data_IF_972464027681
#
_entry.id   IF_972464027681
#
_cell.length_a   1.000
_cell.length_b   1.000
_cell.length_c   1.000
_cell.angle_alpha   90.00
_cell.angle_beta   90.00
_cell.angle_gamma   90.00
#
_symmetry.space_group_name_H-M   'P 1'
#
loop_
_entity.id
_entity.type
_entity.pdbx_description
1 polymer ?
#
# COMPACT_ATOMS: atom_id res chain seq x y z
N UNK A 1 -23.07 -1.42 -35.97
CA UNK A 1 -23.70 -0.52 -35.21
C UNK A 1 -24.36 -1.05 -34.13
N UNK A 2 -23.63 -0.19 -32.98
CA UNK A 2 -24.11 -1.16 -31.48
C UNK A 2 -22.58 -0.87 -30.93
N UNK A 3 -21.80 0.60 -31.00
CA UNK A 3 -21.91 0.90 -29.71
C UNK A 3 -21.09 0.69 -28.40
N UNK A 4 -19.61 1.25 -28.66
CA UNK A 4 -18.80 1.26 -27.43
C UNK A 4 -19.25 2.12 -26.92
N UNK A 5 -19.40 1.70 -25.22
CA UNK A 5 -20.04 2.45 -23.98
C UNK A 5 -18.14 3.21 -23.90
N UNK A 6 -18.30 4.52 -23.74
CA UNK A 6 -17.07 5.51 -23.70
C UNK A 6 -16.88 5.09 -21.83
N UNK A 7 -16.13 4.13 -21.57
CA UNK A 7 -16.47 4.42 -20.01
C UNK A 7 -15.42 5.78 -19.62
N UNK A 8 -15.92 6.77 -19.13
CA UNK A 8 -15.86 8.08 -18.87
C UNK A 8 -15.39 7.81 -17.25
N UNK A 9 -13.86 7.70 -16.56
CA UNK A 9 -14.06 8.27 -15.11
C UNK A 9 -14.25 9.83 -14.57
N UNK A 10 -14.34 10.26 -13.55
CA UNK A 10 -14.71 11.24 -13.55
C UNK A 10 -13.49 12.15 -13.15
N UNK A 11 -13.23 13.03 -14.18
CA UNK A 11 -12.06 13.44 -14.71
C UNK A 11 -12.13 14.21 -15.59
N UNK A 12 -13.22 14.25 -16.56
CA UNK A 12 -12.68 15.40 -17.83
C UNK A 12 -12.88 16.77 -17.28
N UNK A 13 -11.69 17.47 -17.36
CA UNK A 13 -11.47 18.78 -17.31
C UNK A 13 -12.09 19.77 -16.52
N UNK A 14 -11.73 20.10 -15.38
CA UNK A 14 -11.79 21.11 -14.65
C UNK A 14 -12.54 22.25 -15.74
N UNK A 15 -13.36 23.18 -15.40
CA UNK A 15 -13.56 24.31 -15.85
C UNK A 15 -12.99 25.16 -16.43
N UNK A 16 -12.77 26.00 -17.13
CA UNK A 16 -11.06 27.08 -17.66
C UNK A 16 -10.89 28.02 -16.78
N UNK A 17 -12.14 28.26 -15.54
CA UNK A 17 -12.01 29.35 -15.13
C UNK A 17 -11.28 28.46 -13.27
N UNK A 18 -11.84 27.51 -13.36
CA UNK A 18 -11.08 26.37 -11.86
C UNK A 18 -9.72 25.79 -12.39
N UNK A 19 -9.30 25.98 -13.51
CA UNK A 19 -8.03 25.48 -13.77
C UNK A 19 -7.24 27.06 -13.90
N UNK A 20 -7.43 27.85 -14.44
CA UNK A 20 -6.69 29.25 -13.81
C UNK A 20 -6.42 29.71 -11.94
N UNK A 21 -7.92 29.50 -11.59
CA UNK A 21 -7.57 30.01 -10.11
C UNK A 21 -6.54 28.85 -9.40
N UNK A 22 -6.75 26.98 -9.78
CA UNK A 22 -5.89 26.62 -8.97
C UNK A 22 -4.46 26.35 -9.74
N UNK A 23 -4.32 27.15 -11.03
CA UNK A 23 -2.77 27.05 -11.02
C UNK A 23 -2.09 28.59 -10.10
N UNK A 24 -3.03 29.36 -9.87
CA UNK A 24 -2.32 30.35 -9.14
C UNK A 24 -2.47 30.51 -7.91
N UNK A 25 -3.37 29.27 -7.30
CA UNK A 25 -3.67 29.13 -6.12
C UNK A 25 -2.11 28.14 -5.87
N UNK A 26 -1.58 26.94 -6.81
CA UNK A 26 -0.42 26.24 -6.52
C UNK A 26 0.51 27.06 -6.55
N UNK A 27 0.79 28.19 -7.21
CA UNK A 27 2.67 28.95 -7.58
C UNK A 27 2.01 29.86 -6.37
N UNK A 28 1.23 30.79 -5.21
CA UNK A 28 1.33 31.51 -4.48
C UNK A 28 1.17 30.97 -3.22
N UNK A 29 0.73 29.69 -2.86
CA UNK A 29 -0.27 28.83 -1.65
C UNK A 29 1.25 28.07 -1.51
N UNK A 30 1.88 27.83 -0.30
CA UNK A 30 2.94 27.32 0.52
C UNK A 30 2.09 25.93 0.73
N UNK A 31 2.41 24.85 -0.05
CA UNK A 31 2.44 23.42 0.55
C UNK A 31 3.37 23.05 1.61
N UNK A 32 3.61 23.33 2.34
CA UNK A 32 5.23 22.63 2.56
C UNK A 32 5.20 21.23 3.24
N UNK A 33 4.20 21.07 4.25
CA UNK A 33 3.65 19.66 4.42
C UNK A 33 3.76 18.81 3.48
N UNK A 34 3.31 19.16 2.51
CA UNK A 34 2.81 17.92 1.00
C UNK A 34 4.25 17.54 0.54
N UNK A 35 5.06 18.90 0.50
CA UNK A 35 6.44 18.80 -0.20
C UNK A 35 7.47 18.09 0.65
N UNK A 36 7.19 17.48 2.24
CA UNK A 36 7.68 16.75 2.81
C UNK A 36 7.75 14.99 2.54
N UNK A 37 6.86 14.83 1.61
CA UNK A 37 6.67 13.21 1.14
C UNK A 37 8.15 12.76 0.48
N UNK A 38 8.63 12.25 1.10
CA UNK A 38 9.87 11.50 0.54
C UNK A 38 10.05 9.98 0.05
N UNK A 39 9.27 9.55 -0.12
CA UNK A 39 9.03 7.95 -0.78
C UNK A 39 7.36 7.35 -1.33
N UNK A 40 7.50 6.96 -2.38
CA UNK A 40 6.58 6.61 -3.00
C UNK A 40 6.82 4.95 -3.10
N UNK A 41 5.66 4.38 -2.12
CA UNK A 41 5.62 2.53 -2.03
C UNK A 41 4.50 2.15 -2.75
N UNK A 42 4.81 1.26 -3.43
CA UNK A 42 3.67 0.32 -4.21
C UNK A 42 3.26 -1.12 -3.44
N UNK A 43 1.83 -1.72 -2.80
CA UNK A 43 1.19 -2.46 -1.63
C UNK A 43 0.19 -2.90 -2.61
N UNK A 44 -0.22 -3.94 -1.98
CA UNK A 44 -1.64 -4.65 -1.66
C UNK A 44 -2.03 -4.55 -0.31
N UNK A 45 -3.37 -4.11 0.08
CA UNK A 45 -3.85 -4.08 1.32
C UNK A 45 -5.23 -5.21 1.18
N UNK A 46 -5.61 -5.90 1.87
CA UNK A 46 -6.77 -6.91 2.15
C UNK A 46 -7.56 -5.74 3.28
N UNK A 47 -9.29 -6.76 3.43
CA UNK A 47 -10.15 -5.82 4.18
C UNK A 47 -9.84 -6.61 5.35
N UNK A 48 -9.55 -5.95 6.80
CA UNK A 48 -9.35 -6.76 7.42
C UNK A 48 -10.70 -7.90 7.92
N UNK A 49 -12.14 -6.89 7.37
CA UNK A 49 -13.54 -7.73 7.45
C UNK A 49 -13.75 -8.86 6.48
N UNK A 50 -12.86 -8.72 5.28
CA UNK A 50 -13.00 -9.56 4.16
C UNK A 50 -11.40 -9.69 3.44
N UNK A 51 -10.65 -10.45 4.38
CA UNK A 51 -9.47 -10.75 3.81
C UNK A 51 -8.88 -11.08 2.36
N UNK A 52 -10.12 -11.74 1.92
CA UNK A 52 -10.05 -11.67 0.25
C UNK A 52 -10.47 -11.01 -0.80
N UNK A 53 -10.82 -9.82 -0.19
CA UNK A 53 -10.94 -8.40 -1.34
C UNK A 53 -9.56 -7.86 -1.00
N UNK A 54 -8.64 -7.36 -2.21
CA UNK A 54 -7.60 -7.06 -2.45
C UNK A 54 -7.56 -5.51 -2.96
N UNK A 55 -6.87 -4.77 -2.37
CA UNK A 55 -6.64 -3.07 -3.08
C UNK A 55 -5.31 -2.56 -3.25
N UNK A 56 -4.97 -2.65 -4.31
CA UNK A 56 -3.82 -2.15 -4.78
C UNK A 56 -3.13 -0.48 -4.19
N UNK A 57 -2.13 -0.52 -3.82
CA UNK A 57 -1.69 0.72 -2.57
C UNK A 57 -0.87 1.53 -3.34
N UNK A 58 -1.04 3.03 -3.26
CA UNK A 58 0.31 3.83 -3.23
C UNK A 58 0.18 4.54 -2.41
N UNK A 59 1.69 4.53 -1.98
CA UNK A 59 2.00 5.41 -1.01
C UNK A 59 2.56 5.98 -0.87
N UNK A 60 2.53 7.20 -0.55
CA UNK A 60 3.71 8.68 -0.50
C UNK A 60 3.19 9.30 0.99
N UNK A 61 4.54 8.52 1.37
CA UNK A 61 5.38 8.69 2.74
C UNK A 61 6.24 10.09 3.02
N UNK A 62 5.78 10.60 4.26
CA UNK A 62 7.13 11.77 5.07
C UNK A 62 7.13 10.98 6.43
N UNK A 63 8.21 10.96 6.63
CA UNK A 63 9.11 10.59 7.78
C UNK A 63 8.49 11.97 9.03
N UNK A 64 7.93 11.27 9.93
CA UNK A 64 7.85 12.63 11.25
C UNK A 64 8.70 12.66 11.92
N UNK A 65 9.27 11.56 12.65
CA UNK A 65 10.14 11.25 13.27
C UNK A 65 10.89 10.02 13.11
N UNK A 66 12.14 9.70 14.22
CA UNK A 66 12.80 8.35 13.59
C UNK A 66 11.78 6.99 14.00
N UNK A 67 10.95 7.09 14.45
CA UNK A 67 9.85 6.06 15.27
C UNK A 67 8.62 6.23 14.32
N UNK A 68 8.12 7.73 13.41
CA UNK A 68 6.55 7.14 12.68
C UNK A 68 7.12 8.33 11.63
N UNK A 69 6.54 6.83 10.37
CA UNK A 69 6.23 7.32 9.27
C UNK A 69 4.57 7.21 9.15
N UNK A 70 4.11 8.42 8.37
CA UNK A 70 2.64 8.60 7.49
C UNK A 70 2.67 8.31 6.24
N UNK A 71 1.56 8.38 5.49
CA UNK A 71 1.21 8.30 3.87
C UNK A 71 0.21 8.43 3.60
N UNK A 72 0.38 9.14 2.47
CA UNK A 72 -1.22 8.98 2.04
C UNK A 72 -1.60 8.18 0.84
N UNK A 73 -2.52 7.58 1.17
CA UNK A 73 -2.62 6.17 0.05
C UNK A 73 -3.48 6.70 -1.14
N UNK A 74 -3.28 6.36 -2.23
CA UNK A 74 -3.65 6.81 -4.03
C UNK A 74 -4.17 5.47 -4.34
N UNK A 75 -4.91 5.37 -5.07
CA UNK A 75 -5.28 4.11 -6.27
C UNK A 75 -4.51 3.61 -6.84
N UNK A 76 -3.78 4.80 -7.62
CA UNK A 76 -3.10 4.74 -8.99
C UNK A 76 -2.15 5.77 -8.15
N UNK A 77 -0.70 5.88 -9.55
CA UNK A 77 0.38 6.80 -9.22
C UNK A 77 -0.09 7.60 -10.10
N UNK A 78 -1.11 8.04 -10.86
CA UNK A 78 -1.27 8.67 -11.92
C UNK A 78 -1.50 10.16 -11.62
N UNK A 79 -2.00 11.54 -12.40
CA UNK A 79 -1.86 12.56 -11.66
C UNK A 79 -3.37 13.17 -11.10
N UNK A 80 -4.40 11.77 -11.70
CA UNK A 80 -5.61 12.10 -11.18
C UNK A 80 -6.44 10.67 -10.12
N UNK A 81 -4.62 10.23 -10.10
CA UNK A 81 -5.25 9.64 -8.89
C UNK A 81 -6.54 9.99 -7.63
N UNK A 82 -6.89 9.00 -7.08
CA UNK A 82 -7.74 9.21 -5.93
C UNK A 82 -7.38 8.83 -4.21
N UNK A 83 -7.35 9.80 -3.30
CA UNK A 83 -6.55 9.96 -2.40
C UNK A 83 -8.12 8.35 -1.59
N UNK A 84 -7.47 6.85 -1.60
CA UNK A 84 -8.37 5.98 -0.56
C UNK A 84 -8.13 6.03 0.63
N UNK A 85 -7.26 6.50 1.05
CA UNK A 85 -7.00 6.62 2.61
C UNK A 85 -5.41 6.97 3.45
N UNK A 86 -5.00 6.68 4.58
CA UNK A 86 -3.95 6.74 5.08
C UNK A 86 -3.52 5.71 5.70
N UNK A 87 -2.04 5.48 6.18
CA UNK A 87 -1.55 5.16 6.67
C UNK A 87 -0.42 5.49 7.59
N UNK A 88 -0.18 4.62 8.96
CA UNK A 88 1.31 5.36 10.06
C UNK A 88 2.02 3.80 10.12
N UNK A 89 3.15 3.68 10.10
CA UNK A 89 3.93 3.09 10.16
C UNK A 89 5.01 3.33 11.25
N UNK A 90 5.15 2.40 12.21
CA UNK A 90 5.58 2.78 13.94
C UNK A 90 6.88 1.79 14.04
N UNK A 91 7.91 2.10 14.89
CA UNK A 91 8.65 1.13 15.21
C UNK A 91 8.19 0.02 16.21
N UNK A 92 9.25 -0.88 16.27
CA UNK A 92 8.52 -2.09 17.43
C UNK A 92 8.54 -1.91 18.07
N UNK A 93 9.27 -0.87 19.27
CA UNK A 93 8.98 -0.40 20.37
C UNK A 93 8.00 0.28 20.42
N UNK A 94 8.07 1.26 19.66
CA UNK A 94 6.27 1.76 19.87
C UNK A 94 4.78 1.22 19.75
N UNK A 95 5.23 -0.14 19.03
CA UNK A 95 3.83 -0.79 18.77
C UNK A 95 3.86 -1.53 20.28
N UNK A 96 4.55 -2.10 20.56
CA UNK A 96 4.52 -2.53 22.30
C UNK A 96 4.18 -2.05 23.16
N UNK A 97 4.43 -0.73 23.15
CA UNK A 97 3.41 0.14 24.38
C UNK A 97 2.04 0.42 24.12
N UNK A 98 1.50 0.11 22.91
CA UNK A 98 0.17 0.38 22.88
C UNK A 98 -0.60 -0.50 23.57
N UNK A 99 -1.89 -0.27 23.67
CA UNK A 99 -3.06 -1.13 24.34
C UNK A 99 -3.15 -2.34 23.64
N UNK A 100 -3.50 -3.52 23.78
CA UNK A 100 -3.70 -4.95 23.41
C UNK A 100 -4.80 -4.46 22.27
N UNK A 101 -5.89 -3.95 22.75
CA UNK A 101 -6.85 -3.45 21.85
C UNK A 101 -6.55 -2.74 20.50
N UNK A 102 -5.58 -1.55 20.82
CA UNK A 102 -5.31 -0.90 19.73
C UNK A 102 -4.20 -1.89 18.76
N UNK A 103 -3.18 -2.71 19.09
CA UNK A 103 -2.42 -3.15 18.34
C UNK A 103 -3.39 -4.05 17.51
N UNK A 104 -4.02 -4.38 18.21
CA UNK A 104 -5.22 -5.78 17.07
C UNK A 104 -5.31 -5.24 15.88
N UNK A 105 -5.47 -3.91 15.79
CA UNK A 105 -5.36 -2.77 14.61
C UNK A 105 -4.15 -2.52 13.30
N UNK A 106 -3.03 -3.37 14.00
CA UNK A 106 -1.76 -3.12 13.27
C UNK A 106 -1.48 -4.26 12.39
N UNK A 107 -0.74 -4.43 11.58
CA UNK A 107 -0.31 -5.63 10.62
C UNK A 107 1.32 -5.31 10.37
N UNK A 108 1.92 -6.57 10.32
CA UNK A 108 3.40 -6.71 10.43
C UNK A 108 4.07 -6.40 8.69
N UNK A 109 4.82 -6.22 8.26
CA UNK A 109 5.28 -6.08 7.27
C UNK A 109 6.36 -6.90 6.85
N UNK A 110 6.21 -8.31 7.45
CA UNK A 110 7.43 -9.33 6.70
C UNK A 110 7.09 -9.79 5.58
N UNK A 111 6.16 -10.44 5.45
CA UNK A 111 5.62 -11.15 4.48
C UNK A 111 5.33 -9.80 3.31
N UNK A 112 5.07 -9.08 3.08
CA UNK A 112 5.01 -7.87 2.47
C UNK A 112 6.47 -7.08 1.96
N UNK A 113 7.64 -7.29 2.60
CA UNK A 113 8.85 -6.88 1.88
C UNK A 113 9.66 -8.61 1.43
N UNK A 114 9.50 -9.12 2.28
CA UNK A 114 9.75 -11.15 1.98
C UNK A 114 9.24 -11.02 0.51
N UNK A 115 7.92 -11.17 0.38
CA UNK A 115 7.41 -11.95 -0.96
C UNK A 115 7.75 -10.80 -2.24
N UNK A 116 8.37 -9.58 -1.86
CA UNK A 116 8.74 -8.86 -3.39
C UNK A 116 7.47 -8.38 -3.99
N UNK A 117 6.17 -8.64 -3.12
CA UNK A 117 5.22 -7.55 -3.41
C UNK A 117 5.25 -5.84 -2.74
N UNK A 118 6.05 -5.72 -1.89
CA UNK A 118 6.22 -4.75 -1.55
C UNK A 118 7.38 -3.85 -2.43
N UNK A 119 7.06 -2.94 -3.16
CA UNK A 119 8.10 -2.13 -3.93
C UNK A 119 8.30 -0.62 -3.68
N UNK A 120 9.63 -0.14 -4.08
CA UNK A 120 9.27 1.23 -4.52
C UNK A 120 9.76 1.45 -6.11
N UNK A 121 8.88 2.33 -6.61
CA UNK A 121 8.97 2.38 -7.95
C UNK A 121 10.16 3.54 -8.25
N UNK A 122 10.61 3.31 -8.90
CA UNK A 122 11.64 4.41 -10.00
C UNK A 122 12.23 3.90 -10.98
N UNK A 123 12.12 4.53 -12.42
CA UNK A 123 12.56 4.37 -13.52
C UNK A 123 13.66 5.20 -13.90
N UNK A 124 14.06 6.60 -13.11
CA UNK A 124 14.95 7.61 -12.90
C UNK A 124 16.08 6.69 -12.70
N UNK A 125 16.94 5.81 -11.88
CA UNK A 125 17.67 5.70 -11.32
C UNK A 125 17.72 4.10 -12.02
N UNK A 126 19.64 4.08 -12.29
CA UNK A 126 19.71 2.74 -13.18
C UNK A 126 19.91 1.78 -11.95
N UNK A 127 19.42 0.66 -12.66
CA UNK A 127 18.37 -0.45 -12.13
C UNK A 127 19.29 -1.13 -10.66
N UNK A 128 20.46 -0.96 -10.59
CA UNK A 128 21.10 -2.06 -10.00
C UNK A 128 21.93 -1.01 -8.73
N UNK A 129 22.01 0.38 -8.86
CA UNK A 129 21.50 1.33 -8.23
C UNK A 129 20.61 1.46 -7.19
N UNK A 130 19.58 1.07 -7.86
CA UNK A 130 18.03 1.24 -7.43
C UNK A 130 17.75 0.06 -6.54
N UNK A 131 18.05 -1.58 -6.84
CA UNK A 131 17.84 -2.32 -6.28
C UNK A 131 18.72 -2.24 -5.00
N UNK A 132 19.49 -1.70 -4.49
CA UNK A 132 20.85 -1.62 -3.82
C UNK A 132 19.66 -0.37 -2.42
N UNK A 133 19.50 0.27 -3.01
CA UNK A 133 18.79 1.83 -2.52
C UNK A 133 17.64 1.06 -1.88
N UNK A 134 16.76 0.71 -2.68
CA UNK A 134 15.48 -0.15 -2.08
C UNK A 134 15.48 -1.48 -0.95
N UNK A 135 16.71 -2.08 -1.47
CA UNK A 135 16.94 -3.25 -0.12
C UNK A 135 17.06 -2.53 0.72
N UNK A 136 17.89 -1.81 0.91
CA UNK A 136 18.44 -1.21 2.45
C UNK A 136 17.26 -0.62 3.14
N UNK A 137 16.27 0.23 2.47
CA UNK A 137 14.92 0.45 2.62
C UNK A 137 14.28 -0.77 3.28
N UNK A 138 13.87 -1.53 2.61
CA UNK A 138 13.30 -2.67 3.11
C UNK A 138 13.81 -3.00 4.26
N UNK A 139 14.91 -2.87 4.56
CA UNK A 139 15.44 -4.06 6.02
C UNK A 139 14.97 -2.76 7.12
N UNK A 140 14.77 -1.51 6.82
CA UNK A 140 13.96 -0.86 7.97
C UNK A 140 12.58 -0.99 7.84
N UNK A 141 11.77 -1.39 6.71
CA UNK A 141 10.52 -1.35 6.51
C UNK A 141 9.97 -2.56 7.55
N UNK A 142 10.77 -4.05 7.24
CA UNK A 142 10.63 -5.20 7.91
C UNK A 142 9.88 -5.03 9.17
N UNK A 143 10.84 -4.05 9.96
CA UNK A 143 10.53 -3.56 11.37
C UNK A 143 9.36 -2.95 11.84
N UNK A 144 9.04 -2.36 10.98
CA UNK A 144 7.64 -1.31 11.33
C UNK A 144 6.17 -2.44 11.38
N UNK A 145 5.41 -1.68 12.13
CA UNK A 145 4.25 -2.16 12.00
C UNK A 145 2.79 -1.20 11.50
N UNK A 146 2.54 -1.37 10.71
CA UNK A 146 1.48 -0.44 9.69
C UNK A 146 0.22 -0.49 10.41
N UNK A 147 -0.40 0.48 10.43
CA UNK A 147 -1.97 0.59 10.87
C UNK A 147 -2.80 1.43 9.62
N UNK A 148 -3.71 0.88 8.63
CA UNK A 148 -4.06 1.58 7.38
C UNK A 148 -5.64 1.70 7.23
N UNK A 149 -6.11 2.92 6.96
CA UNK A 149 -7.58 3.14 6.54
C UNK A 149 -7.80 3.12 5.87
N UNK A 150 -8.93 3.05 4.66
CA UNK A 150 -9.42 2.83 3.34
C UNK A 150 -10.63 3.72 3.58
N UNK A 151 -10.59 4.97 2.40
CA UNK A 151 -11.91 6.00 3.20
C UNK A 151 -12.67 5.10 1.96
N UNK A 152 -12.09 4.88 0.66
CA UNK A 152 -12.35 4.77 -0.42
C UNK A 152 -12.32 3.73 -0.97
N UNK A 153 -13.62 2.73 -1.28
CA UNK A 153 -13.62 1.20 -1.47
C UNK A 153 -13.41 1.23 -3.53
N UNK A 154 -12.42 1.42 -3.72
CA UNK A 154 -12.35 1.55 -5.01
C UNK A 154 -12.32 0.31 -6.13
N UNK A 155 -12.34 -0.66 -5.28
CA UNK A 155 -12.52 -2.21 -5.69
C UNK A 155 -14.05 -2.62 -6.14
N UNK A 156 -14.83 -2.00 -5.41
CA UNK A 156 -16.32 -1.98 -5.76
C UNK A 156 -16.65 -1.18 -6.81
N UNK A 157 -15.78 -0.72 -7.53
CA UNK A 157 -16.18 0.51 -8.37
C UNK A 157 -17.28 1.74 -8.21
N UNK A 158 -16.71 1.97 -6.63
CA UNK A 158 -17.55 3.43 -6.10
C UNK A 158 -17.28 4.46 -6.67
N UNK A 159 -18.11 5.67 -7.22
CA UNK A 159 -17.66 6.59 -8.15
C UNK A 159 -16.96 7.84 -6.91
N UNK A 160 -17.68 7.62 -5.42
CA UNK A 160 -16.72 8.56 -4.53
C UNK A 160 -16.92 7.51 -3.01
N UNK A 161 -16.16 8.16 -2.14
CA UNK A 161 -15.96 7.42 -0.85
C UNK A 161 -17.52 6.94 0.36
N UNK A 162 -18.20 6.15 -0.27
CA UNK A 162 -18.82 5.69 0.32
C UNK A 162 -18.73 4.96 1.55
N UNK A 163 -19.45 5.02 3.08
CA UNK A 163 -19.56 4.40 3.64
C UNK A 163 -18.32 4.85 4.96
N UNK A 164 -18.40 3.62 6.00
CA UNK A 164 -17.91 4.51 7.28
C UNK A 164 -15.78 3.49 6.45
N UNK A 165 -15.18 4.22 7.34
CA UNK A 165 -13.72 3.94 7.46
C UNK A 165 -13.15 2.21 7.03
N UNK A 166 -12.62 1.71 6.48
CA UNK A 166 -12.33 0.49 6.63
C UNK A 166 -10.68 0.00 7.47
N UNK A 167 -11.25 -0.81 7.90
CA UNK A 167 -9.53 -1.16 8.61
C UNK A 167 -8.81 -2.19 7.41
N UNK A 168 -7.44 -1.68 6.63
CA UNK A 168 -6.62 -2.39 6.24
C UNK A 168 -5.79 -3.60 6.78
N UNK A 169 -5.51 -4.77 6.46
CA UNK A 169 -4.04 -5.24 6.83
C UNK A 169 -3.28 -5.79 5.69
N UNK A 170 -1.95 -5.88 6.01
CA UNK A 170 -1.03 -6.68 4.94
C UNK A 170 -1.49 -8.68 4.79
N UNK A 171 -0.46 -8.85 4.11
CA UNK A 171 -0.66 -10.05 3.89
C UNK A 171 0.40 -11.01 5.04
N UNK A 172 0.63 -12.27 5.06
CA UNK A 172 0.93 -12.90 5.97
C UNK A 172 1.82 -14.51 5.09
N UNK A 173 1.22 -14.96 4.25
CA UNK A 173 1.77 -16.04 3.53
C UNK A 173 1.39 -15.98 2.29
N UNK A 174 1.83 -16.78 1.02
CA UNK A 174 1.60 -17.62 -0.08
C UNK A 174 0.39 -17.76 -0.10
N UNK A 175 -0.54 -17.30 -1.04
CA UNK A 175 -1.71 -17.74 -1.50
C UNK A 175 -2.92 -16.67 -0.26
N UNK A 176 -2.98 -15.99 -0.15
CA UNK A 176 -3.73 -14.69 0.39
C UNK A 176 -3.89 -13.90 -0.34
N UNK A 177 -3.33 -13.01 -1.36
CA UNK A 177 -3.12 -12.66 -2.52
C UNK A 177 -3.10 -12.89 -3.78
N UNK A 178 -3.32 -13.03 -4.71
CA UNK A 178 -3.68 -13.34 -6.24
C UNK A 178 -2.17 -12.66 -6.72
N UNK A 179 -1.41 -13.31 -7.09
CA UNK A 179 0.08 -12.68 -7.71
C UNK A 179 0.30 -12.39 -8.72
N UNK A 180 -0.87 -12.59 -9.81
CA UNK A 180 -1.28 -12.24 -11.45
C UNK A 180 -1.59 -10.29 -10.91
N UNK A 181 -2.38 -10.24 -10.18
CA UNK A 181 -2.22 -8.71 -9.52
C UNK A 181 -1.04 -7.74 -9.68
N UNK A 182 0.35 -8.58 -8.74
CA UNK A 182 1.45 -8.19 -8.76
C UNK A 182 2.12 -8.23 -9.90
N UNK A 183 2.28 -8.88 -10.63
CA UNK A 183 2.61 -9.23 -11.89
C UNK A 183 2.15 -8.06 -13.04
N UNK A 184 0.68 -7.86 -12.75
CA UNK A 184 -0.04 -7.35 -13.70
C UNK A 184 1.06 -5.63 -13.31
N UNK A 185 1.14 -5.35 -11.71
CA UNK A 185 1.56 -4.20 -10.96
C UNK A 185 3.17 -3.94 -11.64
N UNK A 186 3.61 -5.02 -12.01
CA UNK A 186 5.35 -5.41 -12.00
C UNK A 186 5.77 -5.08 -13.41
N UNK A 187 4.61 -5.15 -14.66
CA UNK A 187 4.69 -4.84 -15.78
C UNK A 187 4.55 -3.40 -16.06
N UNK A 188 3.70 -2.76 -15.40
CA UNK A 188 3.57 -1.01 -15.25
C UNK A 188 3.96 -0.64 -14.75
N UNK A 189 5.55 -1.21 -13.34
CA UNK A 189 6.67 -0.16 -13.21
C UNK A 189 7.96 -0.25 -13.64
N UNK A 190 7.55 -2.18 -14.47
CA UNK A 190 8.96 -2.07 -14.48
C UNK A 190 10.19 -2.99 -13.79
N UNK A 191 8.97 -3.68 -12.42
CA UNK A 191 9.81 -4.29 -11.63
C UNK A 191 9.41 -5.80 -11.89
N UNK A 192 10.68 -6.42 -10.51
CA UNK A 192 9.92 -7.95 -10.82
C UNK A 192 9.85 -8.74 -9.43
N UNK A 193 8.88 -9.07 -8.92
CA UNK A 193 8.25 -9.31 -7.52
C UNK A 193 9.15 -10.53 -7.19
N UNK A 194 9.67 -11.84 -8.17
CA UNK A 194 10.38 -12.59 -8.26
C UNK A 194 11.55 -12.65 -7.52
N UNK A 195 12.26 -11.40 -8.66
CA UNK A 195 13.97 -10.95 -8.07
C UNK A 195 13.61 -10.58 -7.16
N UNK A 196 12.60 -9.44 -6.79
CA UNK A 196 12.73 -8.99 -5.58
C UNK A 196 12.65 -9.93 -4.16
N UNK A 197 11.99 -10.86 -4.20
CA UNK A 197 12.05 -12.05 -3.48
C UNK A 197 13.07 -12.71 -2.91
N UNK A 198 14.12 -13.10 -3.87
CA UNK A 198 14.83 -13.81 -3.79
C UNK A 198 16.12 -12.75 -3.31
N UNK A 199 16.17 -12.08 -3.91
CA UNK A 199 17.43 -10.52 -3.27
C UNK A 199 17.15 -10.60 -1.89
N UNK A 200 15.84 -10.71 -1.34
CA UNK A 200 15.56 -10.16 0.36
C UNK A 200 15.30 -11.23 0.94
N UNK A 201 15.37 -12.45 0.52
CA UNK A 201 16.05 -13.61 1.65
C UNK A 201 16.92 -13.56 2.57
N UNK A 202 17.91 -12.27 2.00
CA UNK A 202 19.11 -11.90 3.09
C UNK A 202 18.73 -10.91 4.56
N UNK A 203 17.47 -10.85 3.92
CA UNK A 203 17.02 -10.01 5.11
C UNK A 203 16.36 -11.12 6.47
N UNK A 204 16.83 -10.22 7.68
CA UNK A 204 16.52 -10.92 8.94
C UNK A 204 14.90 -10.41 9.19
N UNK A 205 14.46 -11.59 9.51
CA UNK A 205 12.91 -10.94 9.89
C UNK A 205 12.79 -11.42 11.01
N UNK A 206 12.30 -10.18 12.01
CA UNK A 206 11.82 -9.82 13.15
C UNK A 206 10.83 -10.52 13.92
N UNK A 207 11.10 -10.80 15.11
CA UNK A 207 9.28 -11.73 15.59
C UNK A 207 8.67 -10.74 15.41
N UNK A 208 7.15 -10.94 15.06
CA UNK A 208 6.30 -10.52 15.23
C UNK A 208 5.69 -10.79 16.54
N UNK A 209 5.12 -9.95 17.01
CA UNK A 209 4.11 -9.90 18.10
C UNK A 209 3.27 -10.16 17.90
N UNK A 210 2.59 -11.62 18.91
CA UNK A 210 0.91 -12.12 18.43
C UNK A 210 -0.26 -11.14 18.37
N UNK A 211 -0.03 -9.89 18.60
CA UNK A 211 -1.52 -9.17 18.66
C UNK A 211 -1.76 -8.63 17.01
N UNK A 212 -0.52 -8.83 16.33
CA UNK A 212 -0.79 -7.89 14.56
C UNK A 212 -0.93 -9.25 14.27
N UNK A 213 -1.50 -8.42 12.70
CA UNK A 213 -2.26 -9.69 11.83
C UNK A 213 -3.34 -9.70 12.15
N UNK A 214 -3.99 -9.75 12.78
CA UNK A 214 -5.14 -10.07 13.94
C UNK A 214 -6.10 -10.60 13.00
N UNK A 215 -6.48 -10.32 11.72
CA UNK A 215 -7.57 -10.18 10.99
C UNK A 215 -7.54 -11.99 10.24
N UNK A 216 -6.05 -12.32 10.02
CA UNK A 216 -5.32 -13.54 9.66
C UNK A 216 -5.94 -14.62 11.00
N UNK A 217 -5.68 -14.41 12.03
CA UNK A 217 -5.61 -14.97 13.65
C UNK A 217 -7.26 -15.55 13.39
N UNK A 218 -8.06 -14.36 13.65
CA UNK A 218 -9.61 -14.46 13.47
C UNK A 218 -10.41 -15.46 11.66
N UNK A 219 -9.67 -15.30 10.46
CA UNK A 219 -9.83 -15.71 9.58
C UNK A 219 -9.19 -17.46 10.09
N UNK A 220 -8.34 -17.74 10.57
CA UNK A 220 -8.06 -19.32 10.97
C UNK A 220 -9.09 -19.74 11.76
N UNK A 221 -9.50 -18.99 12.83
CA UNK A 221 -9.96 -19.61 14.03
C UNK A 221 -11.79 -20.05 13.47
N UNK A 222 -12.25 -19.36 12.45
CA UNK A 222 -13.23 -19.36 11.65
C UNK A 222 -13.07 -21.01 10.83
N UNK A 223 -12.10 -21.43 10.72
CA UNK A 223 -11.62 -22.55 9.98
C UNK A 223 -11.61 -22.64 8.44
N UNK A 224 -11.41 -21.55 8.00
CA UNK A 224 -11.65 -21.00 6.93
C UNK A 224 -9.88 -21.44 6.14
N UNK A 225 -9.76 -21.88 5.25
CA UNK A 225 -8.50 -22.47 4.76
C UNK A 225 -7.81 -21.36 4.36
N UNK A 226 -6.53 -21.28 3.50
CA UNK A 226 -5.73 -20.38 2.81
C UNK A 226 -6.72 -20.91 1.32
N UNK A 227 -7.01 -20.14 0.22
CA UNK A 227 -7.64 -20.07 -0.66
C UNK A 227 -6.64 -21.02 -1.32
N UNK A 228 -6.63 -22.08 -2.35
CA UNK A 228 -5.84 -22.91 -3.31
C UNK A 228 -4.94 -21.68 -4.17
N UNK A 229 -3.36 -21.60 -4.22
CA UNK A 229 -2.83 -20.79 -4.82
C UNK A 229 -3.20 -20.33 -5.82
N UNK A 230 -3.78 -19.29 -6.55
CA UNK A 230 -3.49 -18.87 -7.60
C UNK A 230 -2.45 -19.26 -8.24
N UNK A 231 -2.64 -20.21 -9.05
CA UNK A 231 -1.25 -20.89 -10.06
C UNK A 231 0.09 -20.08 -10.30
N UNK A 232 0.90 -20.65 -8.96
CA UNK A 232 2.48 -21.29 -9.01
C UNK A 232 2.79 -22.16 -10.48
N UNK A 233 2.94 -21.38 -11.40
CA UNK A 233 3.83 -21.98 -12.67
C UNK A 233 5.20 -21.01 -12.36
#
# INVERSE_FOLDING_TARGET
>A
MGSEAHDKAPGDLLPKEDTVLSSAASFTQDFKPVKQICAHLNAFHAYANDPMRSVETNHYCSQLDDEVRQCILYDSPEPNARIIGIEYMITANRYESLPADERRLWHSHVYEVKSGMLVMPNRMVPKAAWELAEKREMEKIITLYGKAYHLWQTDRGDELPLGEPQLMMSYTSDGHLDFGRVEERDERFGTNYREKREARKSIASPKIHGDADSCWHAWRERGNKTPPSYNQK
#
